data_IF_242555269420
#
_entry.id   IF_242555269420
#
_cell.length_a   1.000
_cell.length_b   1.000
_cell.length_c   1.000
_cell.angle_alpha   90.00
_cell.angle_beta   90.00
_cell.angle_gamma   90.00
#
_symmetry.space_group_name_H-M   'P 1'
#
loop_
_entity.id
_entity.type
_entity.pdbx_description
1 polymer ?
#
# COMPACT_ATOMS: atom_id res chain seq x y z
N UNK A 1 16.37 16.93 -23.16
CA UNK A 1 16.69 15.93 -22.04
C UNK A 1 16.78 16.78 -20.43
N UNK A 2 18.27 17.40 -20.73
CA UNK A 2 18.51 18.58 -19.62
C UNK A 2 17.65 19.37 -18.81
N UNK A 3 16.81 20.45 -19.58
CA UNK A 3 15.70 20.74 -19.51
C UNK A 3 14.80 20.39 -18.40
N UNK A 4 14.12 19.19 -18.67
CA UNK A 4 13.02 18.57 -18.47
C UNK A 4 13.53 17.60 -17.30
N UNK A 5 15.26 17.38 -17.54
CA UNK A 5 14.95 16.86 -15.51
C UNK A 5 15.43 17.92 -14.62
N UNK A 6 16.19 19.37 -15.29
CA UNK A 6 15.84 19.93 -14.58
C UNK A 6 13.97 20.56 -13.96
N UNK A 7 13.58 20.54 -14.68
CA UNK A 7 12.14 21.12 -14.38
C UNK A 7 11.10 20.11 -13.61
N UNK A 8 11.86 18.65 -13.70
CA UNK A 8 11.13 17.74 -12.83
C UNK A 8 11.87 18.18 -11.48
N UNK A 9 13.33 18.09 -11.12
CA UNK A 9 13.69 18.53 -9.83
C UNK A 9 12.93 19.55 -9.63
N UNK A 10 12.64 20.46 -10.10
CA UNK A 10 12.20 21.82 -9.04
C UNK A 10 10.76 21.42 -9.29
N UNK A 11 9.74 20.55 -9.42
CA UNK A 11 8.75 20.20 -9.46
C UNK A 11 8.65 19.34 -8.62
N UNK A 12 10.01 18.62 -7.96
CA UNK A 12 10.34 17.56 -7.12
C UNK A 12 9.95 18.20 -5.60
N UNK A 13 10.90 19.32 -5.75
CA UNK A 13 11.29 20.23 -4.64
C UNK A 13 10.09 21.01 -4.30
N UNK A 14 9.54 21.70 -4.84
CA UNK A 14 8.22 22.58 -4.90
C UNK A 14 7.28 21.58 -4.32
N UNK A 15 6.83 20.58 -4.72
CA UNK A 15 6.10 19.40 -4.03
C UNK A 15 6.13 19.30 -2.78
N UNK A 16 7.79 18.88 -2.52
CA UNK A 16 8.54 19.01 -0.90
C UNK A 16 8.11 19.90 0.03
N UNK A 17 8.32 21.34 -0.55
CA UNK A 17 8.10 22.45 0.02
C UNK A 17 6.76 22.71 0.65
N UNK A 18 5.83 22.56 -0.48
CA UNK A 18 4.28 22.68 -0.50
C UNK A 18 3.80 21.39 0.60
N UNK A 19 4.18 20.43 0.46
CA UNK A 19 3.32 18.93 1.58
C UNK A 19 3.86 19.52 2.86
N UNK A 20 5.75 19.68 3.04
CA UNK A 20 5.57 19.80 4.67
C UNK A 20 5.82 21.11 4.88
N UNK A 21 5.72 22.45 4.13
CA UNK A 21 5.67 23.49 4.69
C UNK A 21 6.92 24.06 5.57
N UNK A 22 8.35 23.24 4.42
CA UNK A 22 9.07 23.67 5.01
C UNK A 22 10.31 22.68 3.57
N UNK A 23 11.52 23.77 3.24
CA UNK A 23 12.49 22.97 2.12
C UNK A 23 13.00 21.54 2.94
N UNK A 24 12.33 20.59 2.32
CA UNK A 24 12.36 19.07 3.13
C UNK A 24 12.68 18.37 1.19
N UNK A 25 13.91 17.49 1.60
CA UNK A 25 14.43 16.76 0.34
C UNK A 25 13.89 15.02 1.10
N UNK A 26 12.41 14.74 0.63
CA UNK A 26 12.28 13.72 1.05
C UNK A 26 13.01 12.18 1.05
N UNK A 27 14.23 12.36 -0.62
CA UNK A 27 14.75 11.49 -0.86
C UNK A 27 15.65 11.27 -0.09
N UNK A 28 16.77 12.35 0.03
CA UNK A 28 17.53 12.53 0.78
C UNK A 28 17.42 12.12 2.23
N UNK A 29 16.31 12.44 3.01
CA UNK A 29 16.19 11.88 4.06
C UNK A 29 15.52 10.32 4.19
N UNK A 30 14.48 9.58 3.25
CA UNK A 30 14.17 8.73 3.21
C UNK A 30 15.45 7.93 3.08
N UNK A 31 16.63 7.83 1.97
CA UNK A 31 17.82 7.11 1.89
C UNK A 31 18.60 6.90 3.46
N UNK A 32 18.67 8.41 4.01
CA UNK A 32 19.42 8.32 4.86
C UNK A 32 18.65 7.11 6.37
N UNK A 33 17.32 7.82 6.23
CA UNK A 33 16.81 6.41 7.15
C UNK A 33 16.82 5.21 7.14
N UNK A 34 16.63 4.83 5.39
CA UNK A 34 17.03 3.47 4.87
C UNK A 34 18.41 2.95 5.33
N UNK A 35 19.16 3.59 4.56
CA UNK A 35 20.14 2.69 3.99
C UNK A 35 21.45 3.37 5.09
N UNK A 36 20.99 4.09 5.73
CA UNK A 36 22.37 4.80 7.02
C UNK A 36 22.03 4.23 8.31
N UNK A 37 20.42 4.35 8.66
CA UNK A 37 20.08 4.32 9.79
C UNK A 37 19.49 3.06 10.05
N UNK A 38 19.05 2.33 9.22
CA UNK A 38 18.70 1.23 8.83
C UNK A 38 17.42 0.66 9.33
N UNK A 39 16.58 1.89 9.77
CA UNK A 39 15.68 1.98 10.40
C UNK A 39 14.56 0.93 10.07
N UNK A 40 14.70 1.05 8.84
CA UNK A 40 13.29 -0.07 7.80
C UNK A 40 13.53 -1.73 8.23
N UNK A 41 14.59 -2.10 9.23
CA UNK A 41 15.01 -3.37 9.32
C UNK A 41 14.32 -3.70 10.97
N UNK A 42 13.14 -2.85 11.56
CA UNK A 42 12.80 -3.30 12.77
C UNK A 42 11.05 -3.45 12.05
N UNK A 43 10.99 -3.11 10.81
CA UNK A 43 9.61 -3.45 10.36
C UNK A 43 9.51 -5.39 9.17
N UNK A 44 10.90 -5.44 9.29
CA UNK A 44 11.19 -6.88 8.56
C UNK A 44 11.77 -6.75 7.30
N UNK A 45 12.97 -7.57 6.62
CA UNK A 45 13.45 -7.76 5.61
C UNK A 45 13.41 -8.82 4.84
N UNK A 46 13.38 -8.45 3.34
CA UNK A 46 12.72 -9.38 2.27
C UNK A 46 14.07 -9.33 1.43
N UNK A 47 13.88 -10.64 0.37
CA UNK A 47 15.04 -10.82 -0.31
C UNK A 47 15.60 -9.95 -0.76
N UNK A 48 16.53 -9.62 -1.80
CA UNK A 48 16.47 -8.77 -3.04
C UNK A 48 15.74 -9.15 -4.12
N UNK A 49 15.32 -11.13 -4.09
CA UNK A 49 14.47 -11.13 -5.51
C UNK A 49 13.04 -10.36 -5.09
N UNK A 50 12.96 -9.96 -4.01
CA UNK A 50 11.15 -9.74 -3.53
C UNK A 50 10.04 -8.86 -4.86
N UNK A 51 11.12 -7.60 -5.42
CA UNK A 51 9.77 -7.11 -6.44
C UNK A 51 9.87 -8.24 -7.94
N UNK A 52 10.98 -8.54 -8.09
CA UNK A 52 10.87 -9.76 -9.20
C UNK A 52 9.64 -10.51 -8.90
N UNK A 53 9.12 -11.30 -7.65
CA UNK A 53 8.55 -12.26 -7.48
C UNK A 53 7.16 -11.59 -7.56
N UNK A 54 7.44 -10.23 -6.98
CA UNK A 54 6.12 -9.49 -6.70
C UNK A 54 5.54 -9.20 -8.25
N UNK A 55 6.42 -8.67 -9.41
CA UNK A 55 5.71 -8.82 -10.80
C UNK A 55 5.27 -9.78 -10.91
N UNK A 56 6.41 -10.91 -11.04
CA UNK A 56 5.85 -12.42 -11.82
C UNK A 56 4.42 -12.61 -11.34
N UNK A 57 4.02 -12.72 -10.04
CA UNK A 57 2.74 -12.53 -9.19
C UNK A 57 1.37 -11.40 -9.76
N UNK A 58 1.70 -10.70 -10.39
CA UNK A 58 1.05 -9.35 -10.63
C UNK A 58 0.94 -9.57 -11.72
N UNK A 59 1.90 -9.51 -12.64
CA UNK A 59 1.87 -9.47 -14.11
C UNK A 59 1.87 -10.81 -15.04
N UNK A 60 2.14 -11.92 -13.79
CA UNK A 60 1.75 -13.31 -14.40
C UNK A 60 2.23 -14.01 -16.00
N UNK A 61 1.74 -14.27 -16.26
CA UNK A 61 1.90 -14.60 -18.03
C UNK A 61 1.98 -13.69 -19.01
N UNK A 62 1.85 -12.40 -18.71
CA UNK A 62 2.29 -11.41 -19.63
C UNK A 62 3.32 -10.66 -19.73
N UNK A 63 4.45 -11.31 -18.35
CA UNK A 63 5.43 -10.88 -18.62
C UNK A 63 6.77 -11.44 -19.86
N UNK A 64 5.87 -12.62 -20.45
CA UNK A 64 6.68 -13.42 -22.09
C UNK A 64 6.88 -12.24 -22.95
N UNK A 65 5.41 -11.14 -22.53
CA UNK A 65 5.69 -10.27 -23.72
C UNK A 65 6.59 -8.87 -23.17
N UNK A 66 6.90 -8.68 -21.97
CA UNK A 66 8.11 -7.42 -21.31
C UNK A 66 9.36 -7.82 -22.47
N UNK A 67 9.78 -8.40 -22.74
CA UNK A 67 11.32 -8.31 -23.58
C UNK A 67 10.96 -8.31 -25.07
N UNK A 68 10.32 -8.85 -25.43
CA UNK A 68 9.83 -8.12 -26.98
C UNK A 68 9.87 -6.97 -26.93
N UNK A 69 8.75 -6.38 -26.29
CA UNK A 69 8.24 -4.87 -26.32
C UNK A 69 9.31 -4.06 -25.83
N UNK A 70 10.32 -4.29 -24.93
CA UNK A 70 11.83 -3.56 -24.51
C UNK A 70 12.13 -3.49 -25.78
N UNK A 71 13.18 -4.28 -26.34
CA UNK A 71 13.41 -4.69 -27.54
C UNK A 71 13.11 -3.73 -28.91
N UNK A 72 12.06 -3.79 -29.12
CA UNK A 72 11.28 -3.07 -29.79
C UNK A 72 11.52 -1.71 -29.70
N UNK A 73 11.30 -1.21 -28.65
CA UNK A 73 11.74 0.04 -28.27
C UNK A 73 12.94 0.75 -27.86
N UNK A 74 13.87 -0.39 -27.46
CA UNK A 74 15.16 -0.27 -27.12
C UNK A 74 16.15 1.00 -27.34
N UNK A 75 15.55 1.30 -28.80
CA UNK A 75 16.31 2.55 -29.43
C UNK A 75 15.82 3.87 -29.29
N UNK A 76 14.78 3.68 -29.28
CA UNK A 76 14.54 5.32 -28.91
C UNK A 76 13.62 5.65 -27.38
N UNK A 77 13.64 4.42 -26.65
CA UNK A 77 13.46 5.14 -25.18
C UNK A 77 14.29 4.15 -24.05
N UNK A 78 15.61 3.49 -24.47
CA UNK A 78 16.62 3.03 -23.59
C UNK A 78 16.78 4.04 -22.46
N UNK A 79 16.78 5.33 -22.23
CA UNK A 79 16.76 6.34 -21.19
C UNK A 79 15.92 5.60 -19.97
N UNK A 80 14.78 5.50 -20.69
CA UNK A 80 13.63 4.88 -19.64
C UNK A 80 13.53 3.74 -18.86
N UNK A 81 13.79 2.25 -19.97
CA UNK A 81 14.10 1.55 -20.03
C UNK A 81 15.42 1.48 -18.72
N UNK A 82 16.68 2.28 -18.67
CA UNK A 82 17.50 1.67 -18.11
C UNK A 82 17.11 2.57 -16.75
N UNK A 83 16.34 3.51 -16.85
CA UNK A 83 16.40 4.33 -15.69
C UNK A 83 15.19 3.50 -14.55
N UNK A 84 14.03 2.59 -15.13
CA UNK A 84 13.38 1.77 -14.45
C UNK A 84 14.02 0.58 -13.86
N UNK A 85 14.97 0.33 -14.92
CA UNK A 85 15.56 -1.22 -13.78
C UNK A 85 16.88 -0.44 -12.93
N UNK A 86 17.56 0.48 -13.11
CA UNK A 86 17.90 1.19 -12.04
C UNK A 86 17.36 1.14 -10.69
N UNK A 87 16.13 2.19 -10.97
CA UNK A 87 15.42 2.07 -10.17
C UNK A 87 14.64 0.95 -8.92
N UNK A 88 14.57 -0.07 -9.93
CA UNK A 88 13.82 -1.37 -9.18
C UNK A 88 14.67 -1.67 -8.83
N UNK A 89 15.93 -1.94 -9.22
CA UNK A 89 17.59 -2.17 -8.59
C UNK A 89 17.96 -1.49 -7.49
N UNK A 90 17.83 -0.24 -7.45
CA UNK A 90 18.27 0.12 -6.23
C UNK A 90 17.22 -0.12 -5.09
N UNK A 91 15.95 -0.23 -4.83
CA UNK A 91 15.25 -0.28 -4.69
C UNK A 91 15.03 -2.07 -4.03
N UNK A 92 15.54 -2.33 -4.96
CA UNK A 92 16.00 -4.34 -4.34
C UNK A 92 16.82 -4.57 -3.34
N UNK A 93 17.87 -3.25 -2.91
CA UNK A 93 18.66 -3.57 -2.40
C UNK A 93 18.00 -3.03 -0.72
N UNK A 94 17.36 -2.03 -0.77
CA UNK A 94 16.79 -1.80 0.87
C UNK A 94 16.03 -3.11 1.78
N UNK A 95 16.79 -3.11 2.53
CA UNK A 95 16.25 -4.24 3.48
C UNK A 95 14.63 -4.68 3.73
N UNK A 96 13.73 -3.63 3.72
CA UNK A 96 12.51 -3.09 4.18
C UNK A 96 12.24 -2.86 2.70
N UNK A 97 11.07 -3.86 2.24
CA UNK A 97 10.76 -3.68 1.14
C UNK A 97 9.15 -3.82 0.78
N UNK A 98 8.45 -3.22 0.32
CA UNK A 98 7.09 -2.47 0.06
C UNK A 98 6.67 -2.61 -1.53
N UNK A 99 5.57 -3.13 -2.06
CA UNK A 99 5.06 -2.87 -3.15
C UNK A 99 5.06 -1.34 -3.98
N UNK A 100 4.48 -0.77 -2.95
CA UNK A 100 3.85 0.47 -3.14
C UNK A 100 5.09 1.58 -3.45
N UNK A 101 6.80 1.23 -3.01
CA UNK A 101 7.88 1.93 -3.24
C UNK A 101 8.68 1.85 -4.86
N UNK A 102 7.83 0.39 -5.78
CA UNK A 102 7.90 0.46 -6.80
C UNK A 102 7.02 0.87 -7.81
N UNK A 103 5.83 1.48 -7.12
CA UNK A 103 4.32 1.59 -7.53
C UNK A 103 4.57 1.95 -9.44
N UNK A 104 5.44 3.02 -9.06
CA UNK A 104 5.17 4.03 -10.58
C UNK A 104 5.95 2.88 -11.61
N UNK A 105 6.71 2.01 -11.17
CA UNK A 105 7.05 1.05 -12.77
C UNK A 105 5.84 0.03 -13.13
N UNK A 106 4.79 0.06 -12.60
CA UNK A 106 3.80 -0.77 -13.17
C UNK A 106 3.14 -0.24 -14.48
N UNK A 107 3.21 1.16 -15.01
CA UNK A 107 2.61 2.00 -16.17
C UNK A 107 3.52 1.68 -16.83
N UNK A 108 4.89 1.37 -16.98
CA UNK A 108 5.95 1.63 -17.40
C UNK A 108 6.05 -0.08 -17.66
N UNK A 109 6.35 -0.87 -17.19
CA UNK A 109 6.28 -1.88 -17.46
C UNK A 109 5.30 -2.84 -18.56
N UNK A 110 3.59 -2.42 -17.94
CA UNK A 110 2.62 -2.31 -18.84
C UNK A 110 2.71 -1.33 -20.12
N UNK A 111 3.28 -0.80 -20.48
CA UNK A 111 3.56 0.36 -21.63
C UNK A 111 4.13 -0.77 -22.39
N UNK A 112 5.40 -1.41 -21.96
CA UNK A 112 6.15 -2.06 -22.92
C UNK A 112 5.78 -3.77 -23.13
N UNK A 113 5.08 -4.30 -21.78
CA UNK A 113 3.88 -5.63 -22.20
C UNK A 113 3.12 -5.34 -23.94
N UNK A 114 2.21 -4.51 -23.84
CA UNK A 114 1.52 -3.90 -24.64
C UNK A 114 2.21 -3.79 -26.23
N UNK A 115 3.65 -2.92 -26.29
CA UNK A 115 4.23 -3.03 -27.46
C UNK A 115 4.86 -4.44 -27.70
N UNK A 116 5.38 -5.15 -26.86
CA UNK A 116 5.73 -6.80 -26.99
C UNK A 116 4.06 -7.40 -27.61
N UNK A 117 2.88 -7.06 -27.22
CA UNK A 117 1.92 -8.12 -27.39
C UNK A 117 1.45 -7.69 -29.26
N UNK A 118 2.04 -6.49 -28.93
CA UNK A 118 2.14 -5.54 -30.88
C UNK A 118 2.77 -6.25 -31.50
N UNK A 119 4.33 -6.74 -31.01
CA UNK A 119 5.15 -6.85 -32.18
C UNK A 119 4.56 -8.58 -32.44
N UNK A 120 4.20 -9.31 -31.46
CA UNK A 120 3.97 -10.99 -31.46
C UNK A 120 2.49 -10.78 -32.26
N UNK A 121 1.74 -9.90 -32.59
CA UNK A 121 0.59 -10.01 -33.22
C UNK A 121 0.67 -9.32 -34.92
N UNK A 122 2.29 -8.44 -34.81
CA UNK A 122 2.44 -8.82 -36.17
C UNK A 122 3.01 -9.78 -36.89
N UNK A 123 3.97 -10.32 -36.22
CA UNK A 123 4.59 -11.70 -36.48
C UNK A 123 3.47 -12.70 -36.74
N UNK A 124 2.53 -12.98 -35.55
CA UNK A 124 1.66 -13.86 -36.06
C UNK A 124 0.74 -13.63 -37.33
N UNK A 125 0.73 -12.65 -37.84
CA UNK A 125 -0.67 -11.88 -39.40
C UNK A 125 0.54 -12.22 -40.13
N UNK A 126 1.91 -12.04 -40.12
CA UNK A 126 2.77 -12.46 -41.11
C UNK A 126 3.10 -13.69 -41.95
N UNK A 127 2.65 -14.28 -40.77
CA UNK A 127 2.39 -16.27 -40.97
C UNK A 127 1.40 -16.65 -40.93
N UNK A 128 0.31 -16.13 -40.85
CA UNK A 128 -1.00 -16.61 -41.06
C UNK A 128 -1.83 -17.67 -40.31
N UNK A 129 -1.22 -17.50 -38.55
CA UNK A 129 -1.06 -18.90 -37.57
C UNK A 129 -2.04 -18.54 -36.98
N UNK A 130 -3.41 -19.06 -37.15
CA UNK A 130 -3.81 -18.83 -36.57
C UNK A 130 -4.01 -19.63 -34.83
N UNK A 131 -3.64 -20.80 -35.30
CA UNK A 131 -3.14 -21.53 -33.41
C UNK A 131 -2.65 -20.29 -32.44
N UNK A 132 -1.38 -19.97 -33.04
CA UNK A 132 -0.75 -19.11 -32.31
C UNK A 132 -1.15 -17.67 -31.74
N UNK A 133 -2.02 -17.07 -32.27
CA UNK A 133 -2.87 -16.14 -32.11
C UNK A 133 -4.28 -17.00 -30.81
N UNK A 134 -4.63 -18.18 -31.49
CA UNK A 134 -5.03 -18.68 -30.19
C UNK A 134 -4.73 -19.25 -29.02
N UNK A 135 -2.94 -19.66 -29.18
CA UNK A 135 -2.34 -19.42 -27.98
C UNK A 135 -2.21 -18.08 -26.98
N UNK A 136 -2.02 -16.91 -27.86
CA UNK A 136 -1.70 -15.90 -26.96
C UNK A 136 -3.11 -15.15 -26.00
N UNK A 137 -4.39 -15.57 -27.22
CA UNK A 137 -5.40 -15.06 -26.46
C UNK A 137 -5.82 -16.27 -25.16
N UNK A 138 -5.57 -17.06 -25.29
CA UNK A 138 -5.62 -18.46 -24.08
C UNK A 138 -4.29 -17.32 -22.97
N UNK A 139 -2.89 -17.25 -23.57
CA UNK A 139 -2.28 -16.74 -22.11
C UNK A 139 -2.67 -15.52 -21.80
N UNK A 140 -3.71 -14.61 -22.33
CA UNK A 140 -4.10 -13.75 -21.66
C UNK A 140 -5.35 -13.64 -20.93
N UNK A 141 -6.07 -14.41 -21.17
CA UNK A 141 -7.18 -15.30 -20.69
C UNK A 141 -6.78 -15.76 -19.47
N UNK A 142 -5.74 -16.41 -19.10
CA UNK A 142 -4.97 -17.28 -18.25
C UNK A 142 -4.75 -16.72 -17.11
N UNK A 143 -3.87 -15.27 -18.05
CA UNK A 143 -2.78 -14.36 -16.83
C UNK A 143 -4.22 -13.69 -15.91
N UNK A 144 -5.43 -12.82 -17.04
CA UNK A 144 -6.49 -12.71 -16.00
C UNK A 144 -7.11 -13.41 -15.25
N UNK A 145 -7.58 -14.85 -15.21
CA UNK A 145 -7.99 -15.64 -14.51
C UNK A 145 -6.97 -15.82 -13.14
N UNK A 146 -5.87 -16.02 -13.37
CA UNK A 146 -4.71 -16.38 -12.49
C UNK A 146 -5.07 -15.02 -11.83
N UNK A 147 -4.97 -13.65 -11.97
CA UNK A 147 -5.04 -12.25 -11.50
C UNK A 147 -6.37 -12.01 -10.98
N UNK A 148 -7.67 -12.48 -11.47
CA UNK A 148 -8.82 -12.29 -10.94
C UNK A 148 -8.56 -13.12 -9.73
N UNK A 149 -8.42 -14.39 -9.57
CA UNK A 149 -7.92 -15.25 -8.59
C UNK A 149 -7.78 -14.88 -7.63
N UNK A 150 -6.42 -14.31 -7.97
CA UNK A 150 -5.67 -13.84 -6.43
C UNK A 150 -6.12 -12.30 -5.91
N UNK A 151 -6.85 -11.63 -6.93
CA UNK A 151 -7.25 -10.51 -6.42
C UNK A 151 -8.76 -11.00 -5.60
N UNK A 152 -9.33 -11.32 -6.04
CA UNK A 152 -10.62 -11.89 -5.46
C UNK A 152 -10.62 -12.35 -3.72
N UNK A 153 -9.41 -13.48 -4.23
CA UNK A 153 -9.28 -14.46 -2.86
C UNK A 153 -8.18 -13.89 -2.01
N UNK A 154 -7.49 -12.43 -1.89
CA UNK A 154 -6.50 -12.30 -1.48
C UNK A 154 -6.70 -10.54 -0.86
N UNK A 155 -7.21 -9.85 -1.69
CA UNK A 155 -7.69 -8.68 -1.19
C UNK A 155 -8.79 -8.55 -0.15
N UNK A 156 -8.93 -8.95 1.09
CA UNK A 156 -10.17 -8.19 1.77
C UNK A 156 -10.73 -6.21 1.71
N UNK A 157 -11.26 -6.56 0.72
CA UNK A 157 -11.58 -5.01 0.39
C UNK A 157 -11.94 -4.24 1.12
N UNK A 158 -12.71 -5.07 2.30
CA UNK A 158 -13.19 -5.01 4.02
C UNK A 158 -11.86 -4.37 4.41
N UNK A 159 -11.09 -4.26 4.56
CA UNK A 159 -10.20 -3.97 5.61
C UNK A 159 -10.20 -2.29 5.43
N UNK A 160 -9.91 -1.88 4.22
CA UNK A 160 -9.70 -0.65 4.36
C UNK A 160 -11.08 0.25 4.64
N UNK A 161 -12.49 -0.76 3.99
CA UNK A 161 -13.39 -0.04 4.37
C UNK A 161 -13.88 -0.22 5.77
N UNK A 162 -13.53 -1.03 6.57
CA UNK A 162 -13.45 -1.57 8.13
C UNK A 162 -12.95 -0.01 9.23
N UNK A 163 -11.48 -0.02 8.50
CA UNK A 163 -10.38 1.03 9.33
C UNK A 163 -11.39 2.72 8.68
N UNK A 164 -11.90 2.63 7.67
CA UNK A 164 -12.35 3.61 7.57
C UNK A 164 -13.62 4.50 7.84
N UNK A 165 -14.68 2.91 8.46
CA UNK A 165 -15.80 3.47 8.75
C UNK A 165 -15.68 3.58 10.27
N UNK A 166 -14.73 2.83 10.41
CA UNK A 166 -14.21 3.43 12.20
C UNK A 166 -14.05 4.89 12.22
N UNK A 167 -12.87 5.23 11.29
CA UNK A 167 -12.42 6.55 10.75
C UNK A 167 -13.82 7.57 10.44
N UNK A 168 -14.66 7.30 9.70
CA UNK A 168 -15.78 8.16 9.67
C UNK A 168 -16.59 8.41 10.55
N UNK A 169 -16.74 6.86 11.27
CA UNK A 169 -17.98 7.16 12.60
C UNK A 169 -17.46 7.93 13.88
N UNK A 170 -16.00 8.10 13.95
CA UNK A 170 -15.39 8.93 15.10
C UNK A 170 -15.42 10.34 14.66
N UNK A 171 -15.62 10.83 13.43
CA UNK A 171 -15.23 12.00 13.08
C UNK A 171 -17.43 12.18 13.34
N UNK A 172 -18.10 11.68 13.08
CA UNK A 172 -19.25 11.72 13.25
C UNK A 172 -19.95 11.84 14.19
N UNK A 173 -19.00 11.23 15.22
CA UNK A 173 -19.52 11.02 16.58
C UNK A 173 -18.63 12.46 17.59
N UNK A 174 -17.81 13.50 16.66
CA UNK A 174 -17.27 14.31 17.50
C UNK A 174 -15.80 13.91 18.00
N UNK A 175 -15.16 12.75 17.96
CA UNK A 175 -13.93 12.39 18.67
C UNK A 175 -13.06 13.22 18.64
N UNK A 176 -12.57 13.46 19.73
CA UNK A 176 -11.67 14.93 19.72
C UNK A 176 -10.81 14.61 20.87
N UNK A 177 -9.16 14.34 20.69
CA UNK A 177 -8.29 14.60 21.98
C UNK A 177 -7.83 12.92 21.17
N UNK A 178 -7.20 12.38 22.48
CA UNK A 178 -6.32 11.36 23.09
C UNK A 178 -7.06 10.14 22.82
N UNK A 179 -7.70 9.72 21.93
CA UNK A 179 -8.88 8.44 21.81
C UNK A 179 -8.29 7.15 21.90
N UNK A 180 -8.38 6.21 22.81
CA UNK A 180 -7.87 4.85 22.36
C UNK A 180 -8.99 3.69 21.09
N UNK A 181 -8.39 3.72 20.02
CA UNK A 181 -9.57 2.56 19.34
C UNK A 181 -8.98 0.56 19.41
N UNK A 182 -9.70 0.12 20.37
CA UNK A 182 -9.18 -1.29 20.57
C UNK A 182 -9.72 -2.18 18.99
N UNK A 183 -9.15 -2.54 18.39
CA UNK A 183 -9.66 -3.40 17.34
C UNK A 183 -9.19 -4.90 18.07
N UNK A 184 -9.81 -6.32 18.08
CA UNK A 184 -9.84 -7.51 18.01
C UNK A 184 -8.67 -8.19 17.23
N UNK A 185 -8.53 -7.49 15.76
CA UNK A 185 -7.26 -8.22 15.46
C UNK A 185 -5.67 -7.33 15.49
N UNK A 186 -4.94 -8.04 14.78
CA UNK A 186 -3.53 -7.69 14.94
C UNK A 186 -3.85 -6.54 13.56
N UNK A 187 -4.34 -5.68 13.70
CA UNK A 187 -4.63 -4.36 12.84
C UNK A 187 -3.50 -3.48 12.94
N UNK A 188 -2.77 -2.86 11.45
CA UNK A 188 -1.71 -2.28 11.69
C UNK A 188 -1.83 -1.20 12.13
N UNK A 189 -1.13 -0.71 13.40
CA UNK A 189 -0.59 1.07 13.58
C UNK A 189 -0.55 1.36 12.83
N UNK A 190 -1.38 2.83 12.10
CA UNK A 190 -1.81 3.64 11.39
C UNK A 190 -1.07 4.68 11.90
N UNK A 191 0.40 4.87 12.42
CA UNK A 191 0.76 6.33 12.80
C UNK A 191 0.87 7.30 11.41
N UNK A 192 -0.08 8.23 12.07
CA UNK A 192 -0.38 9.44 11.03
C UNK A 192 -0.77 9.54 9.74
N UNK A 193 -2.31 8.96 9.72
CA UNK A 193 -2.90 9.13 8.65
C UNK A 193 -3.82 10.48 8.57
N UNK A 194 -2.88 11.71 7.87
CA UNK A 194 -3.40 12.52 7.38
C UNK A 194 -4.45 12.54 6.44
N UNK A 195 -5.86 11.79 6.73
CA UNK A 195 -7.24 11.70 6.13
C UNK A 195 -7.64 13.72 5.61
N UNK A 196 -7.85 13.49 4.88
CA UNK A 196 -8.74 14.51 3.63
C UNK A 196 -7.78 15.94 3.95
N UNK A 197 -6.43 15.83 4.76
CA UNK A 197 -5.76 17.16 4.90
C UNK A 197 -5.60 17.71 6.14
N UNK A 198 -6.46 17.36 7.04
CA UNK A 198 -6.67 18.05 8.21
C UNK A 198 -5.70 16.91 9.24
N UNK A 199 -5.21 18.10 9.89
CA UNK A 199 -4.60 17.43 10.94
C UNK A 199 -4.79 17.33 11.78
N UNK A 200 -5.38 16.21 12.16
CA UNK A 200 -5.87 15.34 13.25
C UNK A 200 -4.23 15.98 14.51
N UNK A 201 -4.55 16.81 15.27
CA UNK A 201 -3.76 17.51 16.43
C UNK A 201 -3.82 16.25 17.47
N UNK A 202 -4.32 15.67 17.72
CA UNK A 202 -4.25 14.33 18.59
C UNK A 202 -4.05 12.67 18.31
N UNK A 203 -3.27 12.03 19.21
CA UNK A 203 -3.02 10.73 18.73
C UNK A 203 -3.80 10.26 19.37
N UNK A 204 -4.01 9.19 17.92
CA UNK A 204 -5.37 7.87 17.86
C UNK A 204 -4.45 7.14 17.94
N UNK A 205 -4.44 6.43 19.46
CA UNK A 205 -3.78 4.93 19.69
C UNK A 205 -4.50 3.44 19.32
N UNK A 206 -4.11 2.97 18.69
CA UNK A 206 -4.31 1.68 17.93
C UNK A 206 -3.88 0.59 19.32
N UNK A 207 -4.68 -0.06 19.82
CA UNK A 207 -4.17 -1.52 20.47
C UNK A 207 -4.98 -2.74 20.74
N UNK A 208 -4.22 -3.79 20.40
CA UNK A 208 -4.85 -4.79 20.81
C UNK A 208 -4.70 -5.23 22.33
N UNK A 209 -5.62 -4.51 22.90
CA UNK A 209 -5.57 -4.59 24.77
C UNK A 209 -6.06 -5.76 25.22
N UNK A 210 -6.70 -6.85 24.40
CA UNK A 210 -6.92 -8.03 25.04
C UNK A 210 -5.76 -9.34 25.08
N UNK A 211 -4.20 -8.75 24.39
CA UNK A 211 -3.07 -9.44 24.87
C UNK A 211 -2.17 -8.75 25.85
N UNK A 212 -2.69 -8.08 26.20
CA UNK A 212 -2.01 -7.31 27.41
C UNK A 212 -2.31 -7.67 28.67
N UNK A 213 -1.79 -7.66 30.14
CA UNK A 213 -2.35 -7.50 31.24
C UNK A 213 -2.61 -6.31 31.91
N UNK A 214 -3.87 -6.59 32.52
CA UNK A 214 -4.82 -5.38 33.10
C UNK A 214 -4.16 -4.05 33.93
N UNK A 215 -2.69 -4.32 34.58
CA UNK A 215 -1.83 -3.31 34.81
C UNK A 215 -0.87 -2.62 34.05
N UNK A 216 -0.83 -2.81 33.23
CA UNK A 216 -0.18 -2.71 31.38
C UNK A 216 -1.13 -1.78 30.99
N UNK A 217 -2.29 -1.92 30.49
CA UNK A 217 -3.40 -1.45 30.23
C UNK A 217 -4.25 -0.49 30.82
N UNK A 218 -4.00 -0.29 32.58
CA UNK A 218 -3.93 0.69 33.48
C UNK A 218 -3.12 1.88 32.99
N UNK A 219 -1.83 1.44 32.77
CA UNK A 219 -0.58 2.20 33.04
C UNK A 219 -0.40 2.71 31.82
N UNK A 220 -1.07 2.20 30.71
CA UNK A 220 -1.14 2.91 29.23
C UNK A 220 -1.96 3.74 29.21
N UNK A 221 -3.14 3.56 29.49
CA UNK A 221 -4.67 4.61 29.56
C UNK A 221 -3.75 5.74 30.72
N UNK A 222 -3.31 5.69 31.82
CA UNK A 222 -2.57 6.76 32.46
C UNK A 222 -1.78 7.70 31.88
N UNK A 223 -0.97 6.53 31.52
CA UNK A 223 0.65 7.56 30.99
C UNK A 223 -0.02 8.06 29.64
N UNK A 224 -0.95 7.87 28.94
CA UNK A 224 -1.27 8.48 27.38
C UNK A 224 -2.25 9.17 27.42
N UNK A 225 -2.79 9.78 28.72
CA UNK A 225 -4.33 10.57 29.08
C UNK A 225 -5.40 10.12 28.04
N UNK A 226 -5.77 9.34 27.76
CA UNK A 226 -6.55 8.55 27.27
C UNK A 226 -7.48 9.12 27.56
N UNK A 227 -8.87 9.39 27.08
CA UNK A 227 -9.84 10.15 27.53
C UNK A 227 -11.20 9.57 26.61
N UNK A 228 -10.90 9.01 25.29
CA UNK A 228 -12.51 8.31 24.74
C UNK A 228 -12.00 7.08 24.07
N UNK A 229 -12.52 5.78 24.62
CA UNK A 229 -12.53 4.56 24.29
C UNK A 229 -13.68 4.19 22.58
N UNK A 230 -13.28 3.59 21.76
CA UNK A 230 -13.85 2.78 20.63
C UNK A 230 -13.45 1.93 20.71
N UNK A 231 -14.53 0.55 20.71
CA UNK A 231 -14.33 -0.69 21.27
C UNK A 231 -15.13 -1.46 20.36
N UNK A 232 -14.78 -2.59 19.62
CA UNK A 232 -16.06 -3.20 19.14
C UNK A 232 -16.61 -4.01 20.39
N UNK A 233 -18.25 -4.22 19.97
CA UNK A 233 -19.64 -4.66 20.83
C UNK A 233 -19.07 -5.85 21.80
N UNK A 234 -18.00 -6.37 21.64
CA UNK A 234 -17.99 -8.04 22.72
C UNK A 234 -17.15 -7.51 23.34
N UNK A 235 -16.52 -6.23 23.95
CA UNK A 235 -15.58 -5.46 24.77
C UNK A 235 -15.74 -4.62 25.78
N UNK A 236 -17.39 -4.64 25.32
CA UNK A 236 -17.72 -2.52 25.77
C UNK A 236 -18.03 -3.27 26.85
N UNK A 237 -18.40 -4.16 28.16
CA UNK A 237 -18.94 -4.54 29.31
C UNK A 237 -17.50 -4.21 29.71
N UNK A 238 -16.37 -5.04 29.72
CA UNK A 238 -15.64 -5.08 30.24
C UNK A 238 -14.69 -3.47 30.38
N UNK A 239 -14.44 -2.96 29.57
CA UNK A 239 -14.27 -1.46 29.69
C UNK A 239 -15.01 -0.25 30.59
N UNK A 240 -16.09 -1.10 29.99
CA UNK A 240 -17.15 0.16 30.91
C UNK A 240 -17.45 -0.24 32.75
N UNK A 241 -17.40 -1.74 33.54
CA UNK A 241 -16.71 -1.96 34.33
C UNK A 241 -15.40 -2.04 35.25
N UNK A 242 -14.46 -1.83 33.84
CA UNK A 242 -13.21 -1.64 35.08
C UNK A 242 -12.32 -0.56 34.91
N UNK A 243 -12.80 0.54 33.58
CA UNK A 243 -11.80 1.43 33.48
C UNK A 243 -12.76 2.74 33.35
N UNK A 244 -14.20 2.57 33.80
CA UNK A 244 -15.34 3.77 33.92
C UNK A 244 -15.65 4.43 32.19
N UNK A 245 -14.96 3.45 30.81
CA UNK A 245 -15.42 4.32 29.72
C UNK A 245 -16.83 4.34 29.27
N UNK A 246 -17.68 4.10 30.12
CA UNK A 246 -19.22 3.63 29.68
C UNK A 246 -20.55 4.66 28.86
N UNK A 247 -19.98 5.81 28.84
CA UNK A 247 -20.10 7.03 28.35
C UNK A 247 -19.48 7.45 27.16
N UNK A 248 -17.94 6.39 27.11
CA UNK A 248 -17.43 7.04 25.95
C UNK A 248 -16.65 5.72 25.00
N UNK A 249 -17.70 4.64 25.39
CA UNK A 249 -17.69 3.69 24.48
C UNK A 249 -18.54 3.22 23.73
N UNK A 250 -18.34 3.50 22.25
CA UNK A 250 -19.28 3.80 20.93
C UNK A 250 -19.06 2.36 20.10
N UNK A 251 -19.97 1.38 20.28
CA UNK A 251 -20.43 -0.18 19.35
C UNK A 251 -20.71 0.27 18.29
N UNK A 252 -19.46 -0.40 17.44
CA UNK A 252 -19.70 -0.69 16.42
C UNK A 252 -20.69 -1.18 15.47
N UNK A 253 -21.30 -2.09 16.86
CA UNK A 253 -22.45 -3.40 16.77
C UNK A 253 -23.81 -2.79 15.56
N UNK A 254 -23.73 -1.81 14.87
CA UNK A 254 -25.07 -1.33 14.35
C UNK A 254 -24.66 -1.23 12.94
N UNK A 255 -23.49 -1.14 11.85
CA UNK A 255 -23.88 -1.19 10.66
C UNK A 255 -24.06 -2.50 10.43
N UNK A 256 -25.24 -2.86 9.94
CA UNK A 256 -25.65 -4.03 9.52
C UNK A 256 -24.68 -4.66 8.27
N UNK A 257 -24.24 -5.29 8.25
CA UNK A 257 -23.89 -6.05 7.16
C UNK A 257 -24.66 -6.57 6.50
N UNK A 258 -25.19 -6.50 5.46
CA UNK A 258 -26.04 -7.47 4.64
C UNK A 258 -24.99 -8.02 4.25
N UNK A 259 -24.68 -9.13 4.61
CA UNK A 259 -24.55 -10.12 3.65
C UNK A 259 -24.99 -10.18 2.70
N UNK A 260 -24.22 -9.86 1.68
CA UNK A 260 -24.29 -10.13 0.06
C UNK A 260 -24.11 -11.43 0.04
N UNK A 261 -24.77 -12.75 0.12
CA UNK A 261 -24.74 -13.84 -0.24
C UNK A 261 -23.79 -14.01 -1.43
N UNK A 262 -22.69 -14.29 -1.19
CA UNK A 262 -21.75 -14.72 -2.71
C UNK A 262 -22.49 -16.00 -2.80
#
# INVERSE_FOLDING_TARGET
MLLGLLLGFWVYLLSDLISYGMPFISSINYYKANMIDNIGTNWGSSPFSFYFLQYSKYLSFLLVFLFPGLVAKWKSQYPIIIGTIFFVVLHSIIEHKELRFIYFTFPVLLYYIIEGIFVFYIFLKKYKNIFALSFVCLLTITSLSVNYNNVTKKIPWNFLNEILQLFLNAEENGLSGSSLVTINENYACGAGYVYLGRKYTDQLYFFKMSKYSFDFQKRLIEKKKIKNVLIWNTESEYYCKNFKFCETIWSIGNVSWKKRSL
#
